data_IF_331902098885
#
_entry.id   IF_331902098885
#
_cell.length_a   1.000
_cell.length_b   1.000
_cell.length_c   1.000
_cell.angle_alpha   90.00
_cell.angle_beta   90.00
_cell.angle_gamma   90.00
#
_symmetry.space_group_name_H-M   'P 1'
#
loop_
_entity.id
_entity.type
_entity.pdbx_description
1 polymer ?
#
# COMPACT_ATOMS: atom_id res chain seq x y z
N UNK A 1 24.97 -2.48 12.46
CA UNK A 1 23.91 -2.53 12.74
C UNK A 1 23.45 -1.10 13.27
N UNK A 2 22.75 -0.57 11.85
CA UNK A 2 22.11 1.13 11.84
C UNK A 2 21.02 0.81 10.53
N UNK A 3 20.13 0.16 10.65
CA UNK A 3 18.74 0.51 10.66
C UNK A 3 18.53 1.65 11.30
N UNK A 4 18.40 2.86 10.71
CA UNK A 4 17.96 4.17 11.16
C UNK A 4 16.83 4.20 11.87
N UNK A 5 15.97 3.50 11.96
CA UNK A 5 14.52 3.27 12.19
C UNK A 5 14.13 1.96 12.98
N UNK A 6 14.71 1.63 14.06
CA UNK A 6 14.19 1.07 15.25
C UNK A 6 13.05 1.51 16.10
N UNK A 7 11.97 0.72 15.82
CA UNK A 7 11.00 0.94 16.66
C UNK A 7 11.09 1.88 18.17
N UNK A 8 10.61 3.20 18.54
CA UNK A 8 11.25 3.27 19.81
C UNK A 8 9.62 3.42 21.27
N UNK A 9 8.64 3.08 19.73
CA UNK A 9 6.92 3.42 20.56
C UNK A 9 6.74 2.05 21.37
N UNK A 10 6.00 2.03 22.51
CA UNK A 10 4.89 1.04 22.41
C UNK A 10 3.40 1.70 21.85
N UNK A 11 2.78 -0.04 21.06
CA UNK A 11 1.98 -0.29 21.06
C UNK A 11 0.89 -0.55 21.78
N UNK A 12 -0.40 -0.23 22.09
CA UNK A 12 -1.58 -0.57 22.49
C UNK A 12 -2.16 -2.26 22.48
N UNK A 13 -2.12 -2.03 20.75
CA UNK A 13 -2.48 -2.74 20.29
C UNK A 13 -3.73 -3.09 20.30
N UNK A 14 -4.51 -4.20 19.59
CA UNK A 14 -6.18 -3.97 19.46
C UNK A 14 -6.85 -3.56 20.69
N UNK A 15 -7.97 -3.07 20.67
CA UNK A 15 -8.84 -2.29 21.73
C UNK A 15 -9.57 -0.92 21.29
N UNK A 16 -10.83 -0.85 22.33
CA UNK A 16 -11.75 0.05 22.31
C UNK A 16 -10.94 1.10 22.83
N UNK A 17 -11.59 2.59 22.56
CA UNK A 17 -11.73 3.60 23.52
C UNK A 17 -13.13 4.57 23.07
N UNK A 18 -12.62 5.35 24.21
CA UNK A 18 -13.73 6.58 24.40
C UNK A 18 -13.25 7.61 24.58
N UNK A 19 -13.29 8.69 23.62
CA UNK A 19 -12.76 10.18 23.68
C UNK A 19 -13.73 10.92 24.11
N UNK A 20 -13.20 11.98 24.99
CA UNK A 20 -14.39 13.08 25.52
C UNK A 20 -13.63 13.93 25.07
N UNK A 21 -14.23 15.14 24.78
CA UNK A 21 -13.71 16.69 24.13
C UNK A 21 -13.66 16.97 25.47
N UNK A 22 -12.09 17.58 25.69
CA UNK A 22 -11.02 18.45 26.88
C UNK A 22 -11.45 19.66 26.90
N UNK A 23 -11.38 20.23 25.41
CA UNK A 23 -11.55 21.84 25.17
C UNK A 23 -12.22 22.17 24.00
N UNK A 24 -13.27 23.14 23.80
CA UNK A 24 -14.02 23.75 22.95
C UNK A 24 -15.40 22.34 22.83
N UNK A 25 -15.92 22.77 21.53
CA UNK A 25 -16.84 22.05 21.17
C UNK A 25 -16.80 20.82 20.32
N UNK A 26 -17.29 19.48 19.86
CA UNK A 26 -17.43 19.08 18.74
C UNK A 26 -18.65 19.36 17.63
N UNK A 27 -17.95 19.52 16.58
CA UNK A 27 -18.88 20.16 15.74
C UNK A 27 -20.34 19.03 15.71
N UNK A 28 -21.03 19.62 15.06
CA UNK A 28 -22.66 18.41 14.76
C UNK A 28 -22.90 18.56 13.97
N UNK A 29 -22.44 18.95 12.89
CA UNK A 29 -22.50 19.10 11.30
C UNK A 29 -21.50 17.99 10.45
N UNK A 30 -20.59 17.20 11.12
CA UNK A 30 -19.54 16.28 10.50
C UNK A 30 -20.05 14.78 11.24
N UNK A 31 -20.16 13.94 9.86
CA UNK A 31 -20.91 13.13 10.20
C UNK A 31 -19.69 11.69 9.40
N UNK A 32 -19.88 10.87 9.57
CA UNK A 32 -19.08 9.48 9.16
C UNK A 32 -17.32 9.18 10.14
N UNK A 33 -16.53 8.48 9.71
CA UNK A 33 -15.46 8.16 10.02
C UNK A 33 -14.71 8.21 10.08
N UNK A 34 -13.12 8.89 10.74
CA UNK A 34 -12.10 8.32 10.08
C UNK A 34 -10.97 7.36 10.12
N UNK A 35 -9.96 7.01 9.40
CA UNK A 35 -9.88 5.97 9.23
C UNK A 35 -8.18 5.71 9.26
N UNK A 36 -7.48 5.62 10.17
CA UNK A 36 -5.65 5.03 10.36
C UNK A 36 -5.15 4.18 10.20
N UNK A 37 -4.35 3.33 9.22
CA UNK A 37 -3.94 2.21 9.53
C UNK A 37 -2.47 2.69 9.56
N UNK A 38 -2.04 1.39 10.48
CA UNK A 38 -0.30 1.67 10.45
C UNK A 38 0.49 0.44 10.77
N UNK A 39 1.91 0.18 11.17
CA UNK A 39 2.17 -0.96 11.78
C UNK A 39 1.93 -1.01 13.50
N UNK A 40 1.09 -2.49 13.55
CA UNK A 40 1.41 -2.74 15.06
C UNK A 40 2.49 -3.30 15.75
N UNK A 41 3.46 -2.09 16.38
CA UNK A 41 4.50 -2.43 16.71
C UNK A 41 4.63 -2.13 18.25
N UNK A 42 3.74 -3.07 19.00
CA UNK A 42 3.31 -3.30 20.37
C UNK A 42 4.84 -2.90 21.32
N UNK A 43 5.89 -3.85 21.13
CA UNK A 43 7.19 -3.23 21.51
C UNK A 43 8.15 -2.74 21.11
N UNK A 44 8.99 -2.30 21.59
CA UNK A 44 10.28 -1.33 20.43
C UNK A 44 11.24 -2.50 20.08
N UNK A 45 11.56 -2.10 19.25
CA UNK A 45 12.61 -3.00 17.95
C UNK A 45 11.91 -3.45 17.26
N UNK A 46 12.85 -4.37 16.45
CA UNK A 46 12.67 -4.50 15.11
C UNK A 46 12.34 -3.21 13.94
N UNK A 47 11.92 -3.81 12.74
CA UNK A 47 11.59 -2.68 11.69
C UNK A 47 10.12 -2.13 11.64
N UNK A 48 10.09 -0.71 11.75
CA UNK A 48 8.87 -0.14 12.16
C UNK A 48 8.06 -0.72 10.91
N UNK A 49 8.23 -0.89 9.72
CA UNK A 49 7.39 -1.54 8.83
C UNK A 49 7.32 -3.23 8.26
N UNK A 50 8.05 -3.79 9.13
CA UNK A 50 7.80 -5.03 9.31
C UNK A 50 6.75 -6.08 10.55
N UNK A 51 6.08 -5.18 10.71
CA UNK A 51 4.97 -5.00 11.85
C UNK A 51 3.41 -4.86 11.11
N UNK A 52 2.67 -6.63 11.24
CA UNK A 52 1.26 -6.30 11.11
C UNK A 52 0.40 -5.15 11.31
N UNK A 53 -0.47 -4.67 9.79
CA UNK A 53 -1.01 -4.15 10.04
C UNK A 53 -2.19 -3.36 11.44
N UNK A 54 -2.45 -2.73 12.05
CA UNK A 54 -3.65 -2.61 12.90
C UNK A 54 -4.48 -1.30 12.45
N UNK A 55 -5.60 -0.89 12.44
CA UNK A 55 -6.76 -0.35 11.30
C UNK A 55 -7.49 0.26 12.98
N UNK A 56 -7.02 2.12 12.99
CA UNK A 56 -8.25 2.91 14.06
C UNK A 56 -9.60 3.11 12.93
N UNK A 57 -10.55 3.13 13.39
CA UNK A 57 -11.87 3.85 12.77
C UNK A 57 -12.01 4.96 14.06
N UNK A 58 -12.09 5.74 13.76
CA UNK A 58 -12.54 7.10 14.53
C UNK A 58 -14.44 7.65 14.48
N UNK A 59 -15.15 6.66 14.86
CA UNK A 59 -16.88 7.81 14.57
C UNK A 59 -16.74 8.78 15.18
N UNK A 60 -17.38 9.92 14.21
CA UNK A 60 -17.18 11.41 14.21
C UNK A 60 -18.78 11.61 14.76
N UNK A 61 -19.63 11.01 15.01
CA UNK A 61 -21.21 11.70 15.29
C UNK A 61 -20.46 11.00 17.18
N UNK A 62 -20.76 11.75 18.04
CA UNK A 62 -20.53 11.51 19.21
C UNK A 62 -21.54 10.45 19.59
N UNK A 63 -21.77 9.33 20.43
CA UNK A 63 -22.57 8.88 21.66
C UNK A 63 -23.37 9.04 22.29
N UNK A 64 -24.65 8.88 22.65
CA UNK A 64 -25.84 9.33 23.36
C UNK A 64 -25.29 9.94 24.49
N UNK A 65 -23.90 9.53 24.93
CA UNK A 65 -22.84 9.94 26.40
C UNK A 65 -22.11 10.58 26.19
N UNK A 66 -22.28 11.36 24.68
CA UNK A 66 -21.73 12.38 24.55
C UNK A 66 -19.74 12.14 23.46
N UNK A 67 -19.43 10.91 24.15
CA UNK A 67 -18.10 10.31 23.72
C UNK A 67 -17.96 9.87 22.48
N UNK A 68 -16.75 10.30 21.70
CA UNK A 68 -16.55 9.60 20.28
C UNK A 68 -16.09 8.14 20.80
N UNK A 69 -16.35 7.31 19.90
CA UNK A 69 -15.92 6.09 19.98
C UNK A 69 -14.73 5.58 18.98
N UNK A 70 -13.98 5.55 19.09
CA UNK A 70 -12.35 4.85 18.71
C UNK A 70 -12.16 3.07 18.51
N UNK A 71 -12.18 2.23 17.86
CA UNK A 71 -12.12 1.23 17.42
C UNK A 71 -10.63 1.10 16.47
N UNK A 72 -10.02 -0.04 17.36
CA UNK A 72 -8.39 -0.26 17.06
C UNK A 72 -8.43 -1.93 16.63
N UNK A 73 -8.59 -2.59 15.42
CA UNK A 73 -8.31 -3.99 15.28
C UNK A 73 -7.16 -4.39 14.62
N UNK A 74 -7.05 -5.58 14.86
CA UNK A 74 -5.49 -6.11 13.98
C UNK A 74 -6.34 -6.64 12.83
N UNK A 75 -5.13 -6.05 11.89
CA UNK A 75 -5.24 -6.93 10.29
C UNK A 75 -5.58 -8.17 10.52
N UNK A 76 -6.03 -9.18 10.18
CA UNK A 76 -6.59 -10.67 10.38
C UNK A 76 -6.21 -11.37 8.67
N UNK A 77 -5.17 -10.71 7.95
CA UNK A 77 -5.17 -11.74 7.04
C UNK A 77 -4.92 -13.40 7.01
N UNK A 78 -5.07 -13.61 6.35
CA UNK A 78 -5.47 -15.39 5.95
C UNK A 78 -3.58 -15.55 6.64
N UNK A 79 -3.02 -15.13 6.18
CA UNK A 79 -1.42 -15.85 6.60
C UNK A 79 -1.14 -15.03 7.85
N UNK A 80 -1.82 -13.92 8.11
CA UNK A 80 -1.71 -13.62 9.66
C UNK A 80 -2.15 -14.35 10.62
N UNK A 81 -3.08 -14.91 10.33
CA UNK A 81 -3.96 -16.26 11.10
C UNK A 81 -3.84 -17.54 10.94
N UNK A 82 -2.32 -18.05 10.13
CA UNK A 82 -1.70 -18.79 10.09
C UNK A 82 -0.52 -18.50 10.80
N UNK A 83 -0.15 -17.43 10.93
CA UNK A 83 1.05 -17.15 11.38
C UNK A 83 0.66 -16.71 13.11
N UNK A 84 -0.10 -16.80 13.57
CA UNK A 84 -0.62 -16.44 15.12
C UNK A 84 -0.79 -17.71 15.42
N UNK A 85 -0.99 -18.70 14.87
CA UNK A 85 -1.20 -20.39 14.88
C UNK A 85 0.04 -21.22 15.06
N UNK A 86 0.06 -21.26 13.99
CA UNK A 86 2.20 -21.86 13.64
C UNK A 86 3.32 -20.83 13.48
N UNK A 87 3.76 -20.16 14.68
CA UNK A 87 4.70 -19.26 13.96
C UNK A 87 6.09 -19.78 13.90
N UNK A 88 6.12 -20.66 14.42
CA UNK A 88 7.44 -21.71 14.11
C UNK A 88 7.89 -21.58 12.26
N UNK A 89 6.99 -21.39 11.64
CA UNK A 89 6.69 -21.68 9.90
C UNK A 89 7.28 -20.68 9.67
N UNK A 90 7.30 -19.29 10.06
CA UNK A 90 7.70 -17.97 9.30
C UNK A 90 8.93 -17.59 10.34
N UNK A 91 9.67 -16.65 9.41
CA UNK A 91 10.95 -16.27 9.05
C UNK A 91 11.02 -15.04 9.27
N UNK A 92 11.63 -14.14 9.66
CA UNK A 92 11.70 -12.44 9.40
C UNK A 92 12.82 -12.60 9.09
N UNK A 93 13.07 -11.50 7.68
CA UNK A 93 14.00 -11.23 7.41
C UNK A 93 14.28 -9.50 6.98
N UNK A 94 14.90 -8.97 7.59
CA UNK A 94 14.89 -7.07 7.80
C UNK A 94 13.18 -7.12 8.11
N UNK A 95 13.03 -6.39 7.11
CA UNK A 95 11.69 -6.02 7.31
C UNK A 95 10.61 -7.11 6.41
N UNK A 96 10.58 -7.58 5.73
CA UNK A 96 10.09 -9.21 5.37
C UNK A 96 10.23 -10.29 5.84
N UNK A 97 8.74 -11.52 5.74
CA UNK A 97 8.61 -12.25 6.67
C UNK A 97 8.14 -13.35 5.72
N UNK A 98 8.70 -14.26 5.56
CA UNK A 98 8.29 -15.50 4.36
C UNK A 98 7.71 -16.53 5.38
N UNK A 99 7.23 -17.24 4.36
CA UNK A 99 6.92 -18.47 4.56
C UNK A 99 6.39 -19.85 3.99
N UNK A 100 5.96 -21.18 4.23
CA UNK A 100 5.86 -21.79 3.02
C UNK A 100 4.63 -21.41 2.05
N UNK A 101 3.66 -20.35 2.72
CA UNK A 101 2.43 -19.83 2.26
C UNK A 101 3.10 -18.74 1.33
N UNK A 102 4.00 -18.14 1.63
CA UNK A 102 4.41 -17.44 0.52
C UNK A 102 5.11 -15.77 1.49
N UNK A 103 5.09 -14.88 1.06
CA UNK A 103 5.51 -13.54 1.89
C UNK A 103 4.14 -13.17 2.11
N UNK A 104 4.45 -12.69 3.45
CA UNK A 104 3.48 -11.70 4.22
C UNK A 104 3.03 -10.64 4.02
N UNK A 105 1.69 -10.13 3.39
CA UNK A 105 1.49 -8.75 3.33
C UNK A 105 0.80 -8.55 4.57
N UNK A 106 1.58 -7.21 5.01
CA UNK A 106 1.22 -6.76 6.77
C UNK A 106 0.05 -5.83 6.28
N UNK A 107 -0.12 -5.43 5.34
CA UNK A 107 -1.27 -4.60 5.02
C UNK A 107 -1.31 -3.50 5.93
N UNK A 108 -0.16 -2.45 6.33
CA UNK A 108 0.22 -1.95 7.76
C UNK A 108 0.01 -0.11 6.74
N UNK A 109 0.22 0.09 5.56
CA UNK A 109 0.71 1.30 4.88
C UNK A 109 -0.06 2.11 4.40
N UNK A 110 -1.37 2.21 4.11
CA UNK A 110 -2.41 2.87 3.35
C UNK A 110 -3.44 2.35 3.56
N UNK A 111 -4.67 3.12 4.04
CA UNK A 111 -6.15 3.36 3.94
C UNK A 111 -6.52 3.96 2.69
N UNK A 112 -7.40 3.05 1.91
CA UNK A 112 -8.28 3.92 0.76
C UNK A 112 -9.61 3.73 0.61
N UNK A 113 -10.84 4.37 0.48
CA UNK A 113 -12.38 4.08 -0.17
C UNK A 113 -12.55 4.13 -1.37
N UNK A 114 -13.51 3.12 -1.68
CA UNK A 114 -14.25 3.91 -2.97
C UNK A 114 -15.50 3.16 -3.41
N UNK A 115 -16.68 3.88 -3.14
CA UNK A 115 -18.02 3.26 -3.15
C UNK A 115 -18.41 2.73 -2.13
N UNK A 116 -17.97 3.12 -0.93
CA UNK A 116 -18.47 2.75 0.55
C UNK A 116 -17.74 1.34 0.98
N UNK A 117 -16.60 0.80 0.12
CA UNK A 117 -15.72 0.12 0.72
C UNK A 117 -14.16 0.53 0.81
N UNK A 118 -13.20 -0.55 1.80
CA UNK A 118 -12.69 0.22 2.07
C UNK A 118 -11.12 -1.10 1.99
N UNK A 119 -9.72 -0.76 1.52
CA UNK A 119 -9.00 -1.47 1.03
C UNK A 119 -7.40 -0.73 1.91
N UNK A 120 -6.67 -1.33 2.12
CA UNK A 120 -5.52 -1.34 2.86
C UNK A 120 -4.27 -1.86 1.79
N UNK A 121 -3.39 -0.72 2.03
CA UNK A 121 -2.34 -0.84 1.26
C UNK A 121 -1.15 -1.54 1.74
N UNK A 122 -0.62 -1.80 0.93
CA UNK A 122 1.20 -2.55 1.48
C UNK A 122 2.36 -2.65 -0.15
N UNK A 123 3.42 -2.69 -0.12
CA UNK A 123 4.23 -2.25 -1.24
C UNK A 123 4.54 -4.06 -1.73
N UNK A 124 4.57 -4.75 -0.75
CA UNK A 124 5.17 -6.03 -1.05
C UNK A 124 3.94 -7.80 -1.19
N UNK A 125 2.80 -6.68 -1.75
CA UNK A 125 1.27 -7.74 -1.62
C UNK A 125 0.49 -6.97 -2.29
N UNK A 126 -0.65 -7.86 -2.61
CA UNK A 126 -2.11 -7.21 -3.04
C UNK A 126 -2.62 -6.37 -2.36
N UNK A 127 -3.65 -5.22 -2.58
CA UNK A 127 -4.56 -4.70 -1.54
C UNK A 127 -5.52 -5.68 -0.75
N UNK A 128 -5.81 -5.61 0.45
CA UNK A 128 -6.70 -5.97 1.20
C UNK A 128 -7.88 -5.46 1.26
N UNK A 129 -9.03 -5.55 0.81
CA UNK A 129 -10.89 -5.44 1.43
C UNK A 129 -10.61 -5.68 2.89
N UNK A 130 -11.46 -4.45 3.42
CA UNK A 130 -12.09 -4.76 4.77
C UNK A 130 -13.27 -4.37 4.86
N UNK A 131 -14.23 -5.18 5.86
CA UNK A 131 -15.71 -4.53 5.97
C UNK A 131 -15.01 -3.14 7.28
N UNK A 132 -15.39 -1.56 6.46
CA UNK A 132 -15.22 -0.21 7.17
C UNK A 132 -16.11 -0.54 8.46
N UNK A 133 -17.10 -1.30 8.87
CA UNK A 133 -17.58 -0.94 10.28
C UNK A 133 -17.72 -1.99 11.06
N UNK A 134 -16.85 -3.53 10.78
CA UNK A 134 -16.03 -4.36 11.51
C UNK A 134 -14.57 -4.15 11.75
N UNK A 135 -14.17 -3.63 10.68
CA UNK A 135 -12.58 -3.46 10.10
C UNK A 135 -12.11 -5.08 9.60
N UNK A 136 -12.92 -6.17 9.83
CA UNK A 136 -12.86 -7.62 9.16
C UNK A 136 -12.18 -7.50 7.91
N UNK A 137 -10.73 -8.54 7.61
CA UNK A 137 -10.89 -8.96 6.28
C UNK A 137 -11.47 -9.40 5.49
N UNK A 138 -11.75 -8.86 4.41
CA UNK A 138 -13.18 -9.86 3.34
C UNK A 138 -12.04 -10.48 2.67
N UNK A 139 -11.32 -10.14 1.49
CA UNK A 139 -10.28 -10.95 0.55
C UNK A 139 -9.11 -9.72 0.28
N UNK A 140 -8.21 -9.95 -0.26
CA UNK A 140 -7.37 -9.34 -1.47
C UNK A 140 -8.23 -9.02 -2.50
N UNK A 141 -7.77 -7.87 -3.31
CA UNK A 141 -8.08 -7.63 -4.89
C UNK A 141 -7.69 -8.33 -5.57
N UNK A 142 -8.61 -8.84 -6.24
CA UNK A 142 -8.21 -9.79 -7.09
C UNK A 142 -7.62 -11.23 -7.08
N UNK A 143 -7.68 -12.23 -8.13
CA UNK A 143 -7.02 -13.56 -7.89
C UNK A 143 -5.80 -13.38 -8.00
N UNK A 144 -4.52 -14.12 -7.46
CA UNK A 144 -3.20 -14.18 -7.43
C UNK A 144 -2.55 -14.32 -9.02
N UNK A 145 -3.42 -14.98 -10.38
CA UNK A 145 -3.32 -14.89 -11.15
C UNK A 145 -3.15 -13.75 -11.99
N UNK A 146 -4.65 -12.50 -11.53
CA UNK A 146 -4.56 -11.54 -12.24
C UNK A 146 -3.19 -10.48 -12.26
N UNK A 147 -2.39 -10.57 -11.54
CA UNK A 147 -1.48 -9.90 -10.73
C UNK A 147 0.34 -10.62 -11.20
N UNK A 148 0.84 -9.66 -11.70
CA UNK A 148 2.72 -9.65 -11.67
C UNK A 148 3.30 -10.01 -10.47
N UNK A 149 3.61 -11.49 -10.31
CA UNK A 149 4.43 -11.73 -9.09
C UNK A 149 5.80 -11.74 -9.26
N UNK A 150 6.48 -11.45 -7.99
CA UNK A 150 7.98 -11.42 -8.11
C UNK A 150 8.26 -12.49 -7.40
N UNK A 151 7.69 -13.47 -6.90
CA UNK A 151 8.00 -14.74 -6.35
C UNK A 151 6.65 -15.72 -6.05
N UNK A 152 6.39 -16.74 -6.31
CA UNK A 152 5.75 -17.80 -5.86
C UNK A 152 5.43 -17.70 -3.93
N UNK A 153 3.96 -18.52 -4.50
CA UNK A 153 3.71 -18.90 -2.93
C UNK A 153 2.34 -19.29 -2.86
N UNK A 154 1.99 -20.57 -2.02
CA UNK A 154 0.71 -21.01 -1.71
C UNK A 154 -0.49 -20.53 -1.41
N UNK A 155 -0.35 -19.53 -0.82
CA UNK A 155 -1.25 -18.67 -0.36
C UNK A 155 -1.27 -17.39 -1.02
N UNK A 156 -0.35 -16.64 -0.40
CA UNK A 156 0.10 -15.36 -0.74
C UNK A 156 1.68 -15.33 -1.47
N UNK A 157 1.38 -14.77 -2.63
CA UNK A 157 2.75 -14.60 -3.61
C UNK A 157 3.36 -13.05 -3.48
N UNK A 158 4.36 -13.04 -3.54
CA UNK A 158 4.75 -11.55 -3.35
C UNK A 158 4.53 -10.75 -4.62
N UNK A 159 3.76 -10.06 -4.65
CA UNK A 159 3.19 -9.01 -5.31
C UNK A 159 3.61 -7.20 -5.42
N UNK A 160 4.71 -6.80 -5.83
CA UNK A 160 5.05 -5.00 -5.51
C UNK A 160 4.10 -5.05 -6.49
N UNK A 161 3.34 -4.14 -5.55
CA UNK A 161 2.30 -3.40 -5.43
C UNK A 161 2.00 -1.94 -4.97
N UNK A 162 2.20 -0.49 -5.85
CA UNK A 162 2.20 0.68 -5.13
C UNK A 162 1.25 0.49 -3.39
N UNK A 163 1.59 1.05 -2.25
CA UNK A 163 0.76 0.82 -2.09
C UNK A 163 -0.15 1.70 -1.57
N UNK A 164 -0.19 2.79 -2.43
CA UNK A 164 -1.30 3.84 -2.13
C UNK A 164 -2.25 3.96 -3.84
N UNK A 165 -2.78 3.12 -3.72
CA UNK A 165 -3.61 2.91 -5.08
C UNK A 165 -4.42 4.07 -5.40
N UNK A 166 -4.61 4.37 -6.49
CA UNK A 166 -5.48 5.61 -6.47
C UNK A 166 -6.86 5.44 -7.07
N UNK A 167 -8.31 5.93 -6.19
CA UNK A 167 -9.32 5.42 -6.30
C UNK A 167 -9.58 6.87 -7.50
N UNK A 168 -10.22 6.64 -8.02
CA UNK A 168 -11.02 7.42 -9.37
C UNK A 168 -12.55 7.12 -8.87
N UNK A 169 -13.24 8.31 -8.12
CA UNK A 169 -14.95 8.75 -7.84
C UNK A 169 -15.35 8.50 -8.52
N UNK A 170 -14.82 9.36 -9.94
CA UNK A 170 -15.97 9.82 -10.80
C UNK A 170 -16.27 8.54 -11.59
N UNK A 171 -14.86 7.49 -11.95
CA UNK A 171 -15.12 6.66 -13.29
C UNK A 171 -15.31 5.09 -11.82
N UNK A 172 -15.64 5.34 -10.62
CA UNK A 172 -16.18 4.48 -9.64
C UNK A 172 -14.50 3.00 -9.86
N UNK A 173 -12.94 3.64 -9.93
CA UNK A 173 -12.32 2.61 -10.23
C UNK A 173 -11.06 2.59 -9.42
N UNK A 174 -10.31 1.85 -9.11
CA UNK A 174 -9.10 2.13 -8.76
C UNK A 174 -8.32 1.90 -9.85
N UNK A 175 -6.79 2.65 -9.27
CA UNK A 175 -5.60 2.12 -10.14
C UNK A 175 -4.57 1.90 -9.42
N UNK A 176 -3.58 1.12 -10.35
CA UNK A 176 -2.64 0.64 -9.19
C UNK A 176 -1.15 0.64 -9.77
N UNK A 177 -0.33 0.77 -9.41
CA UNK A 177 1.25 0.57 -10.06
C UNK A 177 1.80 -1.27 -9.96
N UNK A 178 1.77 -2.02 -10.84
CA UNK A 178 2.36 -3.33 -9.84
C UNK A 178 3.70 -3.79 -10.91
N UNK A 179 4.59 -3.71 -10.49
CA UNK A 179 5.90 -4.10 -10.87
C UNK A 179 6.97 -5.20 -11.02
N UNK A 180 7.99 -5.35 -11.29
CA UNK A 180 9.50 -6.58 -10.74
C UNK A 180 9.96 -5.57 -9.70
N UNK A 181 10.06 -6.12 -8.96
CA UNK A 181 10.69 -5.16 -7.29
C UNK A 181 12.22 -5.57 -7.67
N UNK A 182 12.90 -6.84 -8.69
CA UNK A 182 14.14 -6.86 -8.75
C UNK A 182 14.04 -7.79 -10.45
N UNK A 183 15.06 -7.16 -10.95
CA UNK A 183 15.19 -7.44 -12.05
C UNK A 183 16.62 -8.70 -11.92
N UNK A 184 15.71 -10.22 -12.80
CA UNK A 184 16.64 -11.35 -12.68
C UNK A 184 17.28 -11.24 -14.01
N UNK A 185 18.71 -12.26 -14.40
CA UNK A 185 19.40 -12.24 -15.55
C UNK A 185 18.96 -12.82 -16.13
N UNK A 186 18.37 -12.12 -17.41
CA UNK A 186 17.81 -12.73 -18.89
C UNK A 186 15.82 -12.54 -19.01
N UNK A 187 15.79 -11.92 -17.55
CA UNK A 187 14.49 -11.71 -17.49
C UNK A 187 13.86 -10.38 -17.46
N UNK A 188 13.59 -9.38 -18.54
CA UNK A 188 12.94 -7.83 -18.22
C UNK A 188 12.03 -7.48 -17.18
N UNK A 189 12.58 -6.98 -16.48
CA UNK A 189 11.52 -6.18 -15.39
C UNK A 189 10.49 -5.68 -16.06
N UNK A 190 9.29 -5.66 -15.73
CA UNK A 190 8.04 -5.05 -16.47
C UNK A 190 7.31 -4.47 -15.12
N UNK A 191 6.55 -3.33 -15.98
CA UNK A 191 6.11 -2.46 -14.61
C UNK A 191 4.17 -2.42 -15.29
N UNK A 192 3.47 -2.38 -14.54
CA UNK A 192 2.11 -2.17 -15.04
C UNK A 192 1.34 -1.39 -14.17
N UNK A 193 0.42 -0.67 -15.34
CA UNK A 193 -0.91 0.02 -14.43
C UNK A 193 -1.86 -0.80 -14.54
N UNK A 194 -2.61 -1.24 -13.76
CA UNK A 194 -3.79 -2.11 -13.25
C UNK A 194 -5.15 -1.13 -13.03
N UNK A 195 -5.40 -1.67 -13.15
CA UNK A 195 -7.01 -1.04 -12.92
C UNK A 195 -8.19 -2.07 -12.96
N UNK A 196 -8.73 -1.65 -11.88
CA UNK A 196 -9.74 -2.68 -11.06
C UNK A 196 -11.57 -1.36 -10.97
N UNK A 197 -12.52 -2.07 -11.75
CA UNK A 197 -13.72 -1.56 -10.99
C UNK A 197 -14.66 -1.57 -10.27
N UNK A 198 -14.02 -2.05 -9.23
CA UNK A 198 -14.33 -3.28 -7.85
C UNK A 198 -15.23 -4.41 -7.95
N UNK A 199 -15.56 -4.75 -9.44
CA UNK A 199 -16.07 -5.89 -10.03
C UNK A 199 -14.87 -6.69 -11.10
N UNK A 200 -15.77 -7.78 -11.19
CA UNK A 200 -15.03 -8.39 -11.86
C UNK A 200 -13.10 -8.80 -11.76
N UNK A 201 -12.29 -9.24 -12.61
CA UNK A 201 -10.61 -9.13 -13.11
C UNK A 201 -9.90 -8.06 -12.82
N UNK A 202 -8.80 -7.70 -12.19
CA UNK A 202 -8.02 -6.29 -12.49
C UNK A 202 -7.19 -6.57 -13.83
N UNK A 203 -7.34 -5.52 -14.28
CA UNK A 203 -7.23 -5.28 -15.79
C UNK A 203 -5.54 -4.83 -15.78
N UNK A 204 -4.81 -5.17 -16.92
CA UNK A 204 -3.26 -4.53 -16.51
C UNK A 204 -2.71 -4.21 -17.97
N UNK A 205 -2.19 -3.22 -18.24
CA UNK A 205 -1.26 -2.58 -19.56
C UNK A 205 -0.11 -2.56 -18.79
N UNK A 206 1.00 -3.00 -19.98
CA UNK A 206 2.51 -3.08 -19.42
C UNK A 206 2.93 -1.37 -20.15
N UNK A 207 3.49 -0.90 -19.19
CA UNK A 207 3.95 0.54 -19.22
C UNK A 207 5.59 0.84 -19.73
N UNK A 208 5.65 1.47 -20.39
CA UNK A 208 6.92 1.62 -21.86
C UNK A 208 7.39 3.10 -20.98
N UNK A 209 8.92 3.86 -21.49
CA UNK A 209 8.88 4.55 -21.96
C UNK A 209 9.49 5.62 -19.93
N UNK A 210 9.82 4.10 -19.59
CA UNK A 210 10.31 4.61 -18.01
C UNK A 210 12.07 4.41 -17.81
N UNK A 211 12.37 5.23 -17.29
CA UNK A 211 14.26 5.15 -16.61
C UNK A 211 14.07 4.15 -15.86
N UNK A 212 15.12 3.63 -15.55
CA UNK A 212 15.60 2.63 -14.43
C UNK A 212 14.95 2.97 -13.21
N UNK A 213 14.05 2.25 -11.70
CA UNK A 213 14.10 3.05 -10.68
C UNK A 213 14.07 2.07 -9.62
N UNK A 214 14.04 1.92 -8.18
CA UNK A 214 13.94 0.72 -7.47
C UNK A 214 13.00 0.42 -7.33
N UNK A 215 11.83 1.81 -7.06
CA UNK A 215 10.56 1.17 -6.06
C UNK A 215 9.54 2.60 -6.82
N UNK A 216 8.22 1.95 -6.53
CA UNK A 216 7.01 2.38 -7.01
C UNK A 216 5.78 2.80 -5.72
N UNK A 217 5.90 3.44 -4.64
CA UNK A 217 5.00 3.46 -3.44
C UNK A 217 3.38 4.10 -3.61
N UNK A 218 3.67 5.09 -5.04
CA UNK A 218 2.31 5.98 -4.65
C UNK A 218 2.06 5.96 -6.41
N UNK A 219 0.57 5.94 -6.23
CA UNK A 219 -0.22 6.49 -7.54
C UNK A 219 -1.16 7.13 -7.02
N UNK A 220 -1.70 8.75 -8.26
CA UNK A 220 -2.55 9.34 -7.95
C UNK A 220 -3.09 9.24 -9.73
N UNK A 221 -4.27 9.67 -9.42
CA UNK A 221 -5.60 9.96 -11.04
C UNK A 221 -5.74 11.62 -10.81
N UNK A 222 -6.05 11.91 -11.96
CA UNK A 222 -6.70 13.49 -12.45
C UNK A 222 -7.84 12.56 -13.11
N UNK A 223 -8.55 13.56 -13.79
CA UNK A 223 -9.61 13.19 -14.59
C UNK A 223 -8.85 12.66 -15.52
N UNK A 224 -7.93 12.78 -16.21
CA UNK A 224 -7.60 12.05 -17.63
C UNK A 224 -6.30 11.76 -17.29
N UNK A 225 -5.24 12.15 -16.37
CA UNK A 225 -3.86 11.12 -16.55
C UNK A 225 -3.70 10.24 -15.03
N UNK A 226 -2.64 9.22 -15.03
CA UNK A 226 -2.37 8.37 -13.56
C UNK A 226 -1.06 9.20 -14.02
N UNK A 227 -0.77 9.50 -12.75
CA UNK A 227 0.62 9.95 -12.47
C UNK A 227 1.28 9.28 -11.09
N UNK A 228 2.19 8.42 -11.01
CA UNK A 228 2.69 7.60 -9.92
C UNK A 228 4.65 8.21 -10.32
N UNK A 229 5.33 8.09 -9.18
CA UNK A 229 6.89 8.21 -8.82
C UNK A 229 7.32 7.37 -8.01
N UNK A 230 9.03 7.27 -8.50
CA UNK A 230 9.84 6.35 -7.81
C UNK A 230 9.81 7.41 -6.24
N UNK A 231 10.40 6.25 -5.52
CA UNK A 231 10.64 6.41 -4.05
C UNK A 231 12.25 7.06 -4.42
N UNK A 232 12.98 8.08 -3.93
CA UNK A 232 14.65 8.44 -3.73
C UNK A 232 15.39 7.61 -3.28
N UNK A 233 14.84 6.50 -2.62
CA UNK A 233 15.98 5.33 -2.30
C UNK A 233 16.27 4.45 -3.02
N UNK A 234 17.52 4.18 -3.04
CA UNK A 234 18.46 2.92 -3.51
C UNK A 234 18.40 1.58 -2.88
N UNK A 235 17.63 0.53 -3.46
CA UNK A 235 17.92 -0.76 -3.13
C UNK A 235 19.41 -1.21 -3.47
N UNK A 236 20.52 -1.52 -2.52
CA UNK A 236 21.71 -1.83 -2.83
C UNK A 236 21.61 -3.57 -2.42
N UNK A 237 21.95 -4.18 -3.24
CA UNK A 237 22.12 -5.68 -2.42
C UNK A 237 22.49 -6.18 -1.37
N UNK A 238 24.03 -5.24 -0.68
CA UNK A 238 23.90 -5.02 0.85
C UNK A 238 22.85 -4.78 1.55
N UNK A 239 21.51 -4.65 1.16
CA UNK A 239 20.32 -4.80 1.93
C UNK A 239 19.86 -5.95 2.18
N UNK A 240 20.04 -7.04 1.38
CA UNK A 240 19.34 -8.24 1.72
C UNK A 240 20.48 -9.01 2.39
N UNK A 241 21.71 -8.42 2.60
CA UNK A 241 22.88 -8.97 2.93
C UNK A 241 22.78 -8.42 4.92
N UNK A 242 21.89 -7.21 4.79
CA UNK A 242 21.72 -6.86 6.32
C UNK A 242 23.29 -5.59 6.60
N UNK A 243 23.84 -5.21 5.10
CA UNK A 243 25.14 -4.36 5.47
C UNK A 243 24.28 -2.84 5.57
N UNK A 244 25.26 -2.02 5.82
CA UNK A 244 24.89 -0.88 6.24
C UNK A 244 24.58 -0.59 4.74
N UNK A 245 24.06 0.70 4.32
CA UNK A 245 23.40 1.54 3.27
C UNK A 245 25.15 2.28 2.73
N UNK A 246 25.50 1.82 1.64
CA UNK A 246 26.62 2.61 1.19
C UNK A 246 26.60 3.61 0.08
N UNK A 247 25.55 3.81 -0.41
CA UNK A 247 25.05 4.57 -1.67
C UNK A 247 24.20 5.88 -1.01
N UNK A 248 24.10 6.95 -1.57
CA UNK A 248 23.19 8.04 -0.91
C UNK A 248 21.62 7.81 -1.97
N UNK A 249 20.61 8.17 -1.11
CA UNK A 249 19.63 8.22 -1.69
C UNK A 249 19.76 9.32 -3.13
N UNK A 250 18.81 9.15 -4.02
CA UNK A 250 18.74 9.90 -5.26
C UNK A 250 18.43 11.36 -4.64
N UNK A 251 18.60 12.12 -5.57
CA UNK A 251 18.66 14.00 -5.32
C UNK A 251 17.60 14.38 -6.00
N UNK A 252 16.84 13.58 -7.11
CA UNK A 252 15.87 13.75 -8.05
C UNK A 252 14.76 12.80 -7.99
N UNK A 253 13.38 13.20 -8.02
CA UNK A 253 12.43 11.89 -7.80
C UNK A 253 12.09 12.13 -9.60
N UNK A 254 11.91 10.77 -10.20
CA UNK A 254 11.50 10.47 -11.46
C UNK A 254 9.87 10.57 -11.62
N UNK A 255 8.67 11.24 -12.31
CA UNK A 255 7.39 11.14 -12.04
C UNK A 255 7.28 10.59 -13.86
N UNK A 256 6.25 9.99 -13.19
CA UNK A 256 5.62 8.97 -15.10
C UNK A 256 4.31 9.63 -15.08
N UNK A 257 3.94 9.73 -16.38
CA UNK A 257 2.44 10.38 -16.10
C UNK A 257 1.47 9.33 -17.32
N UNK A 258 0.32 9.07 -16.97
CA UNK A 258 0.22 8.02 -18.59
C UNK A 258 -1.29 8.38 -18.19
N UNK A 259 -1.90 8.67 -19.96
CA UNK A 259 -3.14 9.19 -20.38
C UNK A 259 -3.82 8.00 -19.98
N UNK A 260 -5.21 8.25 -19.20
CA UNK A 260 -6.23 7.25 -19.29
C UNK A 260 -6.79 6.89 -20.35
N UNK A 261 -7.18 7.99 -21.21
CA UNK A 261 -7.53 7.63 -22.63
C UNK A 261 -6.29 6.05 -23.61
N UNK A 262 -5.28 6.45 -23.38
CA UNK A 262 -4.31 5.32 -24.00
C UNK A 262 -4.42 3.94 -23.06
N UNK A 263 -4.96 3.87 -21.87
CA UNK A 263 -5.84 2.57 -21.23
C UNK A 263 -7.09 2.03 -21.61
N UNK A 264 -7.96 2.84 -22.61
CA UNK A 264 -8.78 2.39 -22.54
C UNK A 264 -9.28 2.30 -24.39
N UNK A 265 -8.12 2.56 -24.97
CA UNK A 265 -7.96 2.68 -26.60
C UNK A 265 -6.65 1.22 -26.97
N UNK A 266 -6.04 1.15 -25.73
CA UNK A 266 -5.20 -0.43 -25.73
C UNK A 266 -6.17 -1.61 -25.12
N UNK A 267 -5.80 -2.42 -25.80
CA UNK A 267 -6.67 -3.99 -25.22
C UNK A 267 -5.84 -4.30 -23.79
N UNK A 268 -6.24 -5.10 -22.93
CA UNK A 268 -5.83 -5.41 -21.56
C UNK A 268 -4.45 -6.26 -22.07
N UNK A 269 -3.32 -6.25 -21.11
CA UNK A 269 -2.27 -6.23 -21.84
C UNK A 269 -1.36 -5.92 -22.57
N UNK A 270 -1.86 -4.86 -23.56
CA UNK A 270 -1.75 -4.22 -24.48
C UNK A 270 -0.37 -3.28 -23.42
N UNK A 271 0.35 -2.40 -24.68
CA UNK A 271 1.58 -1.61 -24.21
C UNK A 271 1.15 0.07 -23.73
N UNK A 272 1.06 0.35 -23.16
CA UNK A 272 0.99 1.97 -22.47
C UNK A 272 2.55 3.37 -23.01
N UNK A 273 2.39 3.89 -23.28
CA UNK A 273 3.54 4.84 -23.06
C UNK A 273 3.17 6.10 -21.92
N UNK A 274 4.35 5.69 -21.03
CA UNK A 274 4.53 7.02 -19.93
C UNK A 274 5.24 8.25 -20.65
N UNK A 275 5.13 9.10 -20.21
CA UNK A 275 5.66 10.50 -20.12
C UNK A 275 6.63 10.89 -18.80
N UNK A 276 8.07 10.77 -18.69
CA UNK A 276 8.57 11.00 -17.80
C UNK A 276 9.64 12.14 -17.46
N UNK A 277 8.60 12.65 -16.24
CA UNK A 277 9.67 14.35 -15.84
C UNK A 277 10.41 14.03 -14.56
N UNK A 278 11.59 14.73 -14.49
CA UNK A 278 12.30 14.69 -13.38
C UNK A 278 11.96 16.03 -12.83
N UNK A 279 11.53 15.66 -11.31
CA UNK A 279 11.43 16.39 -10.43
C UNK A 279 12.75 17.02 -9.48
N UNK A 280 13.77 17.95 -9.81
CA UNK A 280 14.91 18.02 -9.08
C UNK A 280 14.66 18.38 -7.35
N UNK A 281 14.30 17.24 -6.91
CA UNK A 281 14.93 16.79 -5.50
C UNK A 281 13.59 15.46 -4.86
N UNK A 282 14.01 15.36 -4.13
CA UNK A 282 13.52 13.35 -3.78
C UNK A 282 12.21 14.01 -3.03
N UNK A 283 11.34 13.56 -3.16
CA UNK A 283 9.92 13.16 -2.94
C UNK A 283 9.27 11.48 -2.82
N UNK A 284 8.31 11.41 -1.58
CA UNK A 284 7.78 10.51 -1.23
C UNK A 284 6.31 9.94 -1.31
N UNK A 285 5.85 11.07 -1.20
CA UNK A 285 4.05 11.28 -1.59
C UNK A 285 4.08 12.53 -2.55
N UNK A 286 2.92 12.49 -3.21
CA UNK A 286 2.47 13.42 -4.55
C UNK A 286 0.74 13.45 -4.05
N UNK A 287 0.62 14.77 -4.44
CA UNK A 287 -0.94 15.00 -4.79
C UNK A 287 -0.61 15.45 -6.01
N UNK A 288 -1.95 14.90 -6.65
CA UNK A 288 -2.45 15.64 -8.19
C UNK A 288 -3.98 16.71 -7.63
N UNK A 289 -3.67 17.58 -8.26
CA UNK A 289 -5.32 18.11 -8.46
C UNK A 289 -6.20 17.47 -9.59
N UNK A 290 -7.33 17.01 -8.88
CA UNK A 290 -7.78 16.06 -10.29
C UNK A 290 -8.82 17.04 -11.08
N UNK A 291 -8.50 18.17 -11.36
CA UNK A 291 -8.96 19.36 -12.53
C UNK A 291 -8.30 19.64 -13.10
N UNK A 292 -6.89 20.14 -12.29
CA UNK A 292 -5.59 20.76 -13.31
C UNK A 292 -5.27 20.09 -14.24
N UNK A 293 -5.03 20.25 -15.37
CA UNK A 293 -4.08 19.96 -16.82
C UNK A 293 -2.67 20.00 -16.47
#
# INVERSE_FOLDING_TARGET
>A
MATLTKNLFWGQGERDHRLAVIEGAWPTDVVGSVYVVGPNAISPGGHWFGSHGIVLKLDLVPSASGHLSVTLRSVQTRVKRLRDRVPMLFRKFQFIEFSPMGVTNMANTNVQSLNGRMFLGYDAGRPIEIDPQSLKVISPVGSNGEWLQNSPGLLEPLCAVAAHPASDVAEGVMYFVNYSQVELPGVSAETYVARWDCEGSVQRWRVRGMSAFDSIHDIKTTRHHLVFTDLPFKVEPGLFQGKPREERNQSHTNLWIVPKEALRSTPEMGEVEAVEVQIPMPTGHVYADYEEV
#
